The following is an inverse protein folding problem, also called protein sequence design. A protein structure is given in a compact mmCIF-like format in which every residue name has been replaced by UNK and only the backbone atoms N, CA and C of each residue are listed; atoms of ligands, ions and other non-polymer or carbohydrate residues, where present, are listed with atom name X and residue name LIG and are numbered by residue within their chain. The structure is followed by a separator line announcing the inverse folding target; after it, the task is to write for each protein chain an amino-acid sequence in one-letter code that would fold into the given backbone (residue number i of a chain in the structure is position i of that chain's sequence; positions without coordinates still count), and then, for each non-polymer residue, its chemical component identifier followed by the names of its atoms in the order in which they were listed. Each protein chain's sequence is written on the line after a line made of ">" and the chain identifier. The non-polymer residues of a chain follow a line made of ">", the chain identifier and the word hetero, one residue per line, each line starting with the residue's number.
data_IF_915624339106
#
_entry.id   IF_915624339106
#
_cell.length_a   1.000
_cell.length_b   1.000
_cell.length_c   1.000
_cell.angle_alpha   90.00
_cell.angle_beta   90.00
_cell.angle_gamma   90.00
#
_symmetry.space_group_name_H-M   'P 1'
#
loop_
_entity.id
_entity.type
_entity.pdbx_description
1 polymer ?
#
# COMPACT_ATOMS: atom_id res chain seq x y z
N UNK A 1 1.67 -13.11 28.31
CA UNK A 1 1.85 -12.51 26.67
C UNK A 1 1.86 -11.21 27.52
N UNK A 2 2.83 -10.15 26.65
CA UNK A 2 3.03 -8.70 26.89
C UNK A 2 2.42 -8.46 26.29
N UNK A 3 1.35 -7.28 26.37
CA UNK A 3 0.41 -6.62 25.33
C UNK A 3 1.38 -5.55 24.70
N UNK A 4 0.89 -5.66 23.67
CA UNK A 4 2.39 -4.26 23.13
C UNK A 4 1.07 -2.99 23.04
N UNK A 5 1.18 -2.10 23.65
CA UNK A 5 0.38 -0.91 23.74
C UNK A 5 0.80 -0.08 22.65
N UNK A 6 0.30 0.24 21.06
CA UNK A 6 0.97 0.94 20.40
C UNK A 6 -0.29 2.18 20.49
N UNK A 7 0.65 3.22 21.02
CA UNK A 7 -0.09 4.79 21.17
C UNK A 7 0.05 5.11 19.69
N UNK A 8 -1.24 5.62 19.28
CA UNK A 8 -1.08 6.68 17.65
C UNK A 8 -2.05 7.65 17.66
N UNK A 9 -1.67 8.64 17.75
CA UNK A 9 -2.36 9.88 17.56
C UNK A 9 -3.13 9.91 16.31
N UNK A 10 -4.41 10.41 16.35
CA UNK A 10 -4.98 9.91 14.53
C UNK A 10 -4.37 11.76 14.46
N UNK A 11 -3.56 11.85 14.03
CA UNK A 11 -3.78 12.71 12.49
C UNK A 11 -3.17 11.38 11.60
N UNK A 12 -3.62 11.25 10.24
CA UNK A 12 -3.41 10.57 9.52
C UNK A 12 -2.80 11.84 8.05
N UNK A 13 -2.21 12.11 8.89
CA UNK A 13 -0.96 12.99 7.82
C UNK A 13 0.36 11.69 7.94
N UNK A 14 0.00 10.74 6.92
CA UNK A 14 1.06 9.68 6.97
C UNK A 14 2.62 11.31 7.35
N UNK A 15 3.91 11.02 7.90
CA UNK A 15 4.95 11.82 7.93
C UNK A 15 5.48 12.41 6.66
N UNK A 16 5.16 11.61 5.49
CA UNK A 16 5.12 11.94 4.20
C UNK A 16 4.29 13.06 3.98
N UNK A 17 3.16 13.77 4.72
CA UNK A 17 2.24 14.94 4.68
C UNK A 17 2.55 15.89 5.11
N UNK A 18 3.43 15.52 6.35
CA UNK A 18 4.22 16.74 6.88
C UNK A 18 5.16 17.49 6.62
N UNK A 19 5.91 16.62 5.43
CA UNK A 19 6.87 17.13 4.68
C UNK A 19 6.43 17.55 3.04
N UNK A 20 5.19 17.24 2.80
CA UNK A 20 4.60 17.62 1.68
C UNK A 20 3.83 18.66 2.01
N UNK A 21 3.17 18.90 3.16
CA UNK A 21 2.45 20.61 3.40
C UNK A 21 3.73 21.17 3.82
N UNK A 22 4.84 21.15 4.12
CA UNK A 22 6.37 21.84 4.20
C UNK A 22 6.89 22.41 3.17
N UNK A 23 6.94 21.12 1.94
CA UNK A 23 7.10 21.73 0.42
C UNK A 23 6.12 22.36 -0.34
N UNK A 24 6.11 23.71 -1.03
CA UNK A 24 5.00 24.19 -1.83
C UNK A 24 5.37 23.57 -2.97
N UNK A 25 4.49 23.03 -3.78
CA UNK A 25 4.55 22.12 -4.61
C UNK A 25 4.78 23.48 -6.18
N UNK A 26 5.85 23.35 -6.79
CA UNK A 26 6.29 24.39 -7.91
C UNK A 26 4.97 24.05 -8.91
N UNK A 27 4.27 25.56 -9.82
CA UNK A 27 3.39 25.66 -10.86
C UNK A 27 3.51 24.34 -11.55
N UNK A 28 4.62 24.20 -11.98
CA UNK A 28 5.65 23.21 -13.26
C UNK A 28 5.02 22.09 -13.21
N UNK A 29 5.12 21.49 -11.89
CA UNK A 29 4.22 20.20 -11.79
C UNK A 29 3.01 19.91 -12.16
N UNK A 30 2.34 21.08 -11.45
CA UNK A 30 0.41 21.12 -12.14
C UNK A 30 0.48 21.10 -13.46
N UNK A 31 1.05 21.97 -14.27
CA UNK A 31 0.63 22.24 -15.94
C UNK A 31 1.01 20.80 -16.10
N UNK A 32 1.97 20.19 -16.15
CA UNK A 32 1.99 18.72 -17.08
C UNK A 32 1.31 17.37 -16.40
N UNK A 33 0.42 17.60 -15.61
CA UNK A 33 -0.74 16.72 -15.29
C UNK A 33 -2.20 16.78 -15.74
N UNK A 34 -1.96 18.51 -16.59
CA UNK A 34 -3.57 19.21 -17.49
C UNK A 34 -3.50 18.73 -18.76
N UNK A 35 -2.37 18.07 -19.63
CA UNK A 35 -2.28 17.80 -20.79
C UNK A 35 -2.69 16.40 -21.56
N UNK A 36 -3.50 15.44 -20.78
CA UNK A 36 -3.90 14.60 -21.42
C UNK A 36 -5.09 14.25 -21.32
N UNK A 37 -5.83 13.79 -22.85
CA UNK A 37 -7.50 13.76 -22.98
C UNK A 37 -8.28 13.07 -21.50
N UNK A 38 -8.86 13.56 -20.13
CA UNK A 38 -9.58 13.65 -19.58
C UNK A 38 -10.62 12.69 -19.68
N UNK A 39 -10.26 11.13 -19.93
CA UNK A 39 -11.58 10.00 -19.87
C UNK A 39 -12.16 10.43 -18.45
N UNK A 40 -13.01 10.86 -18.06
CA UNK A 40 -13.62 10.79 -16.60
C UNK A 40 -13.38 9.95 -16.08
N UNK A 41 -12.10 9.62 -15.01
CA UNK A 41 -12.24 8.71 -13.77
C UNK A 41 -13.27 9.12 -12.78
N UNK A 42 -14.23 8.48 -12.18
CA UNK A 42 -15.12 8.95 -11.04
C UNK A 42 -14.34 8.85 -9.53
N UNK A 43 -13.31 8.81 -9.74
CA UNK A 43 -12.29 8.73 -8.57
C UNK A 43 -11.06 9.80 -8.14
N UNK A 44 -11.52 10.89 -8.87
CA UNK A 44 -10.67 11.99 -9.10
C UNK A 44 -10.53 12.87 -7.39
N UNK A 45 -11.59 12.58 -6.18
CA UNK A 45 -11.55 12.68 -5.52
C UNK A 45 -11.86 12.37 -4.28
N UNK A 46 -11.49 11.18 -3.57
CA UNK A 46 -11.59 10.75 -2.36
C UNK A 46 -11.02 11.78 -1.66
N UNK A 47 -11.60 11.75 -0.38
CA UNK A 47 -11.40 12.73 0.92
C UNK A 47 -11.52 12.29 2.30
N UNK A 48 -10.53 12.42 2.84
CA UNK A 48 -10.70 11.45 4.46
C UNK A 48 -10.89 12.71 5.33
N UNK A 49 -11.52 12.79 6.34
CA UNK A 49 -12.08 13.59 7.50
C UNK A 49 -11.03 13.23 8.52
N UNK A 50 -10.25 14.15 8.70
CA UNK A 50 -9.69 14.44 10.08
C UNK A 50 -10.01 15.37 10.87
N UNK A 51 -10.96 14.68 11.69
CA UNK A 51 -11.45 15.76 13.08
C UNK A 51 -10.04 16.54 13.89
N UNK A 52 -9.46 17.49 13.36
CA UNK A 52 -9.33 18.38 14.08
C UNK A 52 -9.95 19.54 14.77
N UNK A 53 -9.58 19.20 16.28
CA UNK A 53 -10.37 20.20 17.19
C UNK A 53 -9.82 21.92 17.10
N UNK A 54 -9.11 21.99 15.98
CA UNK A 54 -8.56 23.66 16.42
C UNK A 54 -8.30 24.18 15.41
N UNK A 55 -8.86 23.77 14.20
CA UNK A 55 -8.73 24.49 12.44
C UNK A 55 -10.37 24.99 12.95
N UNK A 56 -10.40 26.29 12.00
CA UNK A 56 -11.61 26.75 11.69
C UNK A 56 -11.96 26.56 10.24
N UNK A 57 -13.23 25.72 10.22
CA UNK A 57 -13.79 25.44 9.12
C UNK A 57 -13.52 25.19 7.51
N UNK A 58 -12.07 25.66 7.26
CA UNK A 58 -11.94 25.85 5.55
C UNK A 58 -10.61 25.75 5.02
N UNK A 59 -9.95 24.46 5.86
CA UNK A 59 -8.69 23.75 4.92
C UNK A 59 -8.85 22.62 4.98
N UNK A 60 -9.92 21.96 4.51
CA UNK A 60 -9.96 20.14 4.99
C UNK A 60 -9.10 20.23 2.98
N UNK A 61 -7.57 19.51 3.59
CA UNK A 61 -7.09 19.03 2.27
C UNK A 61 -7.90 17.49 1.82
N UNK A 62 -7.68 17.67 0.71
CA UNK A 62 -8.79 16.37 -0.04
C UNK A 62 -7.73 15.03 0.31
N UNK A 63 -8.06 14.04 0.70
CA UNK A 63 -6.71 12.97 0.86
C UNK A 63 -7.26 12.16 -0.09
N UNK A 64 -7.08 11.85 -1.37
CA UNK A 64 -7.08 11.06 -2.26
C UNK A 64 -5.54 9.34 -2.48
N UNK A 65 -6.61 8.45 -2.10
CA UNK A 65 -5.70 7.97 -1.65
C UNK A 65 -4.84 6.56 -2.68
N UNK A 66 -5.67 7.11 -4.16
CA UNK A 66 -4.89 6.69 -5.65
C UNK A 66 -3.77 7.58 -5.90
N UNK A 67 -4.19 8.89 -5.61
CA UNK A 67 -3.00 10.15 -5.73
C UNK A 67 -2.17 10.27 -4.55
N UNK A 68 -1.90 9.96 -3.39
CA UNK A 68 -1.15 10.23 -2.22
C UNK A 68 -0.69 8.93 -1.55
N UNK A 69 -0.91 7.86 -1.63
CA UNK A 69 -0.52 6.27 -1.22
C UNK A 69 -0.89 5.37 -2.03
N UNK A 70 -1.03 5.49 -3.96
CA UNK A 70 -1.18 4.52 -5.10
C UNK A 70 -0.44 2.81 -4.54
N UNK A 71 0.40 2.90 -3.60
CA UNK A 71 1.15 1.61 -3.49
C UNK A 71 1.05 1.20 -2.61
N UNK A 72 -0.14 1.86 -1.12
CA UNK A 72 -0.69 0.84 -0.10
C UNK A 72 -0.90 -0.47 -0.38
N UNK A 73 -2.00 -1.08 -1.07
CA UNK A 73 -2.07 -2.47 -1.69
C UNK A 73 -0.72 -3.58 -1.74
N UNK A 74 0.09 -3.18 -2.53
CA UNK A 74 1.20 -3.56 -2.73
C UNK A 74 2.37 -3.21 -1.57
N UNK A 75 2.35 -2.65 -0.62
CA UNK A 75 3.04 -2.41 0.08
C UNK A 75 2.61 -3.04 1.90
N UNK A 76 1.23 -2.80 1.72
CA UNK A 76 0.42 -3.80 3.22
C UNK A 76 1.13 -5.68 2.89
N UNK A 77 0.98 -6.12 1.30
CA UNK A 77 0.89 -7.60 1.51
C UNK A 77 2.57 -7.73 0.99
N UNK A 78 3.30 -7.15 1.51
CA UNK A 78 4.91 -7.12 2.24
C UNK A 78 5.08 -7.38 3.39
N UNK A 79 4.38 -6.95 4.16
CA UNK A 79 4.35 -7.86 5.87
C UNK A 79 4.33 -8.95 5.80
N UNK A 80 5.19 -9.55 6.41
CA UNK A 80 5.80 -11.25 6.86
C UNK A 80 5.71 -11.32 8.28
N UNK A 81 6.09 -9.71 8.91
CA UNK A 81 6.27 -10.33 10.52
C UNK A 81 5.85 -8.74 11.38
N UNK A 82 6.81 -9.06 12.57
CA UNK A 82 6.10 -7.77 13.70
C UNK A 82 6.65 -6.34 13.06
N UNK A 83 8.03 -6.93 12.93
CA UNK A 83 9.44 -5.77 12.44
C UNK A 83 8.78 -5.01 10.58
N UNK A 84 8.15 -5.56 10.03
CA UNK A 84 7.88 -4.82 8.82
C UNK A 84 6.08 -4.09 8.99
N UNK A 85 5.46 -4.91 10.10
CA UNK A 85 4.29 -4.12 10.27
C UNK A 85 4.84 -3.11 10.90
N UNK A 86 5.29 -2.63 11.94
CA UNK A 86 6.03 -1.65 12.37
C UNK A 86 6.21 -0.19 11.99
N UNK A 87 7.28 -0.94 10.73
CA UNK A 87 7.76 0.21 9.36
C UNK A 87 6.55 0.29 9.15
N UNK A 88 5.25 -0.11 8.77
CA UNK A 88 4.63 0.00 7.71
C UNK A 88 3.32 1.06 8.40
N UNK A 89 3.44 0.89 10.36
CA UNK A 89 2.92 1.72 10.82
C UNK A 89 3.26 3.46 10.89
N UNK A 90 4.57 2.84 11.08
CA UNK A 90 5.15 4.37 11.44
C UNK A 90 5.07 5.23 9.86
N UNK A 91 4.87 4.50 8.44
CA UNK A 91 4.54 4.81 7.27
C UNK A 91 3.33 5.43 7.18
N UNK A 92 2.30 4.59 7.20
CA UNK A 92 0.83 4.42 6.99
C UNK A 92 -0.21 4.48 7.77
N UNK A 93 0.15 4.06 9.32
CA UNK A 93 -0.67 3.95 10.17
C UNK A 93 -1.08 2.61 10.46
N UNK A 94 -1.67 2.81 11.52
CA UNK A 94 -2.80 1.52 11.76
C UNK A 94 -3.22 0.86 10.74
N UNK A 95 -3.18 -0.01 10.59
CA UNK A 95 -4.41 -0.77 9.68
C UNK A 95 -5.44 -1.42 9.74
N UNK A 96 -5.86 -1.61 10.89
CA UNK A 96 -7.14 -2.29 11.29
C UNK A 96 -7.24 -0.89 12.68
N UNK A 97 -8.19 -0.50 13.05
CA UNK A 97 -8.60 0.78 14.41
C UNK A 97 -9.76 0.61 14.69
N UNK A 98 -10.26 0.03 16.14
CA UNK A 98 -11.05 0.69 16.81
C UNK A 98 -11.05 1.72 17.66
N UNK A 99 -11.36 2.80 17.13
CA UNK A 99 -11.29 3.82 18.06
C UNK A 99 -12.15 3.65 19.51
N UNK A 100 -11.54 3.94 20.55
CA UNK A 100 -12.28 3.37 22.26
C UNK A 100 -11.74 5.00 22.75
N UNK A 101 -12.61 6.13 23.04
CA UNK A 101 -13.07 7.30 23.23
C UNK A 101 -13.00 6.69 24.89
N UNK A 102 -11.97 7.42 25.60
CA UNK A 102 -11.72 7.11 27.06
C UNK A 102 -12.05 8.54 27.55
N UNK A 103 -13.52 8.95 27.42
CA UNK A 103 -13.10 10.51 29.32
C UNK A 103 -12.41 10.45 30.45
N UNK A 104 -11.23 10.62 30.37
CA UNK A 104 -11.25 10.81 32.11
C UNK A 104 -11.75 12.27 32.61
N UNK A 105 -12.06 12.24 33.50
CA UNK A 105 -12.65 13.23 34.35
C UNK A 105 -11.69 13.95 34.65
N UNK A 106 -11.08 14.43 33.84
CA UNK A 106 -10.96 16.40 34.50
C UNK A 106 -9.86 16.91 33.21
N UNK A 107 -10.70 17.53 32.36
CA UNK A 107 -9.80 18.15 31.64
C UNK A 107 -10.30 17.61 30.15
N UNK A 108 -10.90 17.76 28.85
CA UNK A 108 -11.62 17.56 27.88
C UNK A 108 -10.16 17.02 26.93
N UNK A 109 -9.39 16.08 27.24
CA UNK A 109 -8.18 15.59 26.46
C UNK A 109 -9.34 13.99 25.87
N UNK A 110 -9.60 14.53 24.72
CA UNK A 110 -10.35 12.61 24.44
C UNK A 110 -8.83 11.97 24.15
N UNK A 111 -8.14 11.23 24.43
CA UNK A 111 -7.60 10.21 24.30
C UNK A 111 -8.14 9.72 23.48
N UNK A 112 -8.13 8.91 22.03
CA UNK A 112 -8.35 8.20 21.11
C UNK A 112 -7.32 6.78 21.58
N UNK A 113 -8.05 5.76 21.73
CA UNK A 113 -7.24 4.54 22.05
C UNK A 113 -7.79 3.78 20.44
N UNK A 114 -6.64 3.44 20.11
CA UNK A 114 -6.81 2.84 18.43
C UNK A 114 -6.13 0.95 18.39
N UNK A 115 -7.01 0.57 19.01
CA UNK A 115 -6.39 -1.08 19.15
C UNK A 115 -6.80 -2.02 18.33
N UNK A 116 -6.07 -2.84 17.99
CA UNK A 116 -6.28 -4.11 16.60
C UNK A 116 -5.45 -5.35 17.34
N UNK A 117 -6.34 -6.72 17.08
CA UNK A 117 -6.28 -7.69 17.07
C UNK A 117 -4.89 -8.15 16.56
N UNK A 118 -3.61 -8.97 16.55
CA UNK A 118 -2.78 -9.00 16.09
C UNK A 118 -3.08 -10.59 15.33
N UNK A 119 -4.05 -11.69 15.71
CA UNK A 119 -3.98 -12.20 15.30
C UNK A 119 -5.11 -12.14 13.78
N UNK A 120 -6.11 -11.64 14.29
CA UNK A 120 -7.44 -10.65 12.81
C UNK A 120 -6.70 -10.74 11.88
N UNK A 121 -5.34 -9.36 12.20
CA UNK A 121 -4.49 -8.83 11.35
C UNK A 121 -4.16 -9.21 10.18
N UNK A 122 -3.71 -10.67 11.05
CA UNK A 122 -2.47 -11.53 10.46
C UNK A 122 -2.89 -12.48 9.29
N UNK A 123 -4.15 -12.76 9.80
CA UNK A 123 -5.42 -13.44 9.19
C UNK A 123 -5.94 -12.59 8.22
N UNK A 124 -6.75 -11.45 8.28
CA UNK A 124 -7.16 -11.07 7.06
C UNK A 124 -5.55 -10.42 5.96
N UNK A 125 -4.16 -9.64 6.36
CA UNK A 125 -3.61 -9.98 5.77
C UNK A 125 -3.24 -10.73 4.81
N UNK A 126 -3.35 -12.51 5.35
CA UNK A 126 -2.73 -13.51 4.33
C UNK A 126 -4.09 -13.07 3.09
N UNK A 127 -4.91 -13.40 3.76
CA UNK A 127 -6.16 -13.44 2.93
C UNK A 127 -5.58 -12.62 1.58
N UNK A 128 -5.72 -11.07 2.14
CA UNK A 128 -5.32 -9.71 1.07
C UNK A 128 -4.33 -10.34 0.58
N UNK A 129 -2.83 -11.04 0.95
CA UNK A 129 -1.95 -11.22 0.56
C UNK A 129 -1.89 -12.57 -1.06
N UNK A 130 -3.23 -13.25 -0.56
CA UNK A 130 -3.29 -14.48 -1.65
C UNK A 130 -4.04 -13.80 -2.72
N UNK A 131 -5.20 -12.80 -2.38
CA UNK A 131 -5.86 -12.20 -3.73
C UNK A 131 -5.56 -11.60 -4.12
N UNK A 132 -4.14 -10.93 -4.04
CA UNK A 132 -2.96 -10.07 -5.06
C UNK A 132 -2.28 -10.87 -5.79
N UNK A 133 -2.11 -12.02 -4.93
CA UNK A 133 -1.04 -13.36 -5.74
C UNK A 133 -2.09 -13.71 -6.32
N UNK A 134 -3.04 -14.13 -6.47
CA UNK A 134 -3.98 -14.79 -7.47
C UNK A 134 -4.16 -13.65 -8.80
N UNK A 135 -4.59 -12.51 -8.67
CA UNK A 135 -4.94 -11.32 -9.05
C UNK A 135 -3.17 -11.14 -10.36
N UNK A 136 -2.01 -11.69 -9.55
CA UNK A 136 -0.87 -11.34 -10.30
C UNK A 136 -0.33 -12.56 -11.45
N UNK A 137 -1.31 -13.91 -11.16
CA UNK A 137 -1.28 -14.85 -11.73
C UNK A 137 -2.05 -14.84 -13.00
N UNK A 138 -3.44 -14.01 -12.83
CA UNK A 138 -4.15 -13.90 -14.12
C UNK A 138 -3.60 -13.06 -14.43
N UNK A 139 -2.88 -11.78 -14.30
CA UNK A 139 -2.72 -10.65 -15.02
C UNK A 139 -1.47 -10.79 -15.97
N UNK A 140 -1.00 -11.93 -15.74
CA UNK A 140 0.42 -12.18 -16.28
C UNK A 140 0.42 -13.63 -16.84
N UNK A 141 -0.66 -13.96 -17.48
CA UNK A 141 -1.03 -15.19 -17.49
C UNK A 141 -0.37 -16.58 -17.28
N UNK A 142 0.19 -16.45 -16.06
CA UNK A 142 1.86 -17.38 -15.02
C UNK A 142 0.39 -18.37 -14.70
N UNK A 143 1.19 -20.19 -14.41
CA UNK A 143 0.36 -20.86 -14.28
C UNK A 143 0.09 -20.74 -12.39
N UNK A 144 -1.25 -20.63 -11.80
CA UNK A 144 -1.39 -20.94 -10.55
C UNK A 144 -1.12 -22.06 -10.17
N UNK A 145 0.13 -21.79 -9.10
CA UNK A 145 0.77 -22.66 -8.58
C UNK A 145 0.51 -23.86 -7.57
N UNK A 146 -0.45 -22.70 -6.89
CA UNK A 146 -1.28 -23.44 -5.45
C UNK A 146 -2.80 -23.19 -5.48
N UNK A 147 -3.62 -24.06 -4.57
CA UNK A 147 -4.92 -23.53 -4.26
C UNK A 147 -5.21 -22.52 -3.27
N UNK A 148 -5.97 -21.19 -3.52
CA UNK A 148 -6.34 -20.27 -3.03
C UNK A 148 -7.76 -20.70 -2.22
N UNK A 149 -7.73 -20.24 -1.14
CA UNK A 149 -9.22 -20.42 -0.66
C UNK A 149 -9.28 -18.93 -0.02
N UNK A 150 -10.54 -18.95 0.30
CA UNK A 150 -11.19 -17.49 0.81
C UNK A 150 -12.25 -17.88 1.85
N UNK A 151 -12.56 -16.89 2.87
CA UNK A 151 -13.58 -16.56 3.71
C UNK A 151 -14.67 -15.87 3.10
N UNK A 152 -15.38 -16.47 2.49
CA UNK A 152 -16.50 -15.23 2.62
C UNK A 152 -17.96 -15.17 3.00
N UNK A 153 -18.55 -14.44 3.59
CA UNK A 153 -19.57 -14.73 4.54
C UNK A 153 -19.62 -15.75 4.72
N UNK A 154 -18.98 -16.52 5.82
CA UNK A 154 -18.97 -17.80 6.27
C UNK A 154 -18.75 -18.88 5.60
N UNK A 155 -18.45 -18.69 4.30
CA UNK A 155 -18.29 -20.13 3.05
C UNK A 155 -16.72 -19.85 2.65
N UNK A 156 -15.86 -20.92 2.85
CA UNK A 156 -15.06 -21.20 1.50
C UNK A 156 -15.48 -21.08 -0.25
N UNK A 157 -14.65 -20.21 -0.40
CA UNK A 157 -14.67 -20.10 -2.12
C UNK A 157 -13.01 -20.42 -2.33
N UNK A 158 -12.58 -21.79 -3.21
CA UNK A 158 -11.91 -21.42 -3.82
C UNK A 158 -11.25 -22.05 -5.02
N UNK A 159 -10.33 -22.05 -6.07
CA UNK A 159 -9.44 -21.97 -6.90
C UNK A 159 -10.02 -23.31 -7.19
N UNK A 160 -10.10 -24.52 -6.40
CA UNK A 160 -10.85 -25.40 -7.17
C UNK A 160 -12.07 -25.76 -7.64
N UNK A 161 -13.09 -24.91 -6.74
CA UNK A 161 -14.37 -24.91 -7.19
C UNK A 161 -14.92 -23.92 -8.16
N UNK A 162 -13.89 -22.57 -8.57
CA UNK A 162 -14.96 -21.46 -9.40
C UNK A 162 -13.65 -21.05 -10.21
N UNK A 163 -14.22 -20.36 -10.83
CA UNK A 163 -12.64 -19.70 -11.61
C UNK A 163 -12.41 -18.67 -11.23
N UNK A 164 -10.54 -18.51 -11.00
CA UNK A 164 -9.81 -17.60 -10.61
C UNK A 164 -10.83 -15.75 -10.31
N UNK A 165 -11.25 -15.45 -11.36
CA UNK A 165 -11.70 -14.26 -11.59
C UNK A 165 -13.23 -13.73 -11.05
N UNK A 166 -14.00 -14.90 -10.98
CA UNK A 166 -15.52 -15.17 -10.19
C UNK A 166 -14.61 -14.86 -8.63
N UNK A 167 -14.10 -15.62 -8.19
CA UNK A 167 -13.25 -15.50 -7.30
C UNK A 167 -12.43 -14.16 -6.56
N UNK A 168 -12.07 -13.88 -7.42
CA UNK A 168 -11.53 -12.22 -7.03
C UNK A 168 -12.73 -11.51 -6.95
N UNK A 169 -13.53 -11.41 -7.89
CA UNK A 169 -14.86 -10.57 -8.03
C UNK A 169 -15.61 -10.82 -6.39
N UNK A 170 -16.18 -12.05 -6.04
CA UNK A 170 -16.74 -12.69 -4.87
C UNK A 170 -16.09 -12.03 -3.60
N UNK A 171 -14.72 -12.31 -3.61
CA UNK A 171 -13.90 -11.59 -2.38
C UNK A 171 -13.98 -9.81 -2.20
N UNK A 172 -13.64 -9.45 -3.27
CA UNK A 172 -13.68 -8.19 -3.60
C UNK A 172 -15.12 -7.38 -3.30
N UNK A 173 -16.00 -8.05 -3.81
CA UNK A 173 -17.15 -7.30 -3.29
C UNK A 173 -17.61 -7.21 -2.03
N UNK A 174 -17.40 -8.54 -1.05
CA UNK A 174 -17.71 -8.85 0.21
C UNK A 174 -16.75 -8.16 0.88
N UNK A 175 -15.53 -7.48 0.82
CA UNK A 175 -14.89 -6.45 1.25
C UNK A 175 -15.14 -5.02 0.84
N UNK A 176 -16.03 -4.75 0.01
CA UNK A 176 -16.57 -3.54 -0.24
C UNK A 176 -17.50 -2.90 0.96
N UNK A 177 -16.81 -2.30 1.89
CA UNK A 177 -17.03 -1.71 3.07
C UNK A 177 -17.34 -0.52 2.62
N UNK A 178 -16.68 0.59 1.86
CA UNK A 178 -16.69 1.95 2.05
C UNK A 178 -17.62 2.42 1.48
N UNK A 179 -18.33 3.63 2.46
CA UNK A 179 -19.54 4.25 1.61
C UNK A 179 -18.98 5.36 0.67
N UNK A 180 -19.61 5.63 -0.61
CA UNK A 180 -20.15 7.04 -1.70
C UNK A 180 -20.78 7.56 -0.94
N UNK A 181 -20.90 8.94 -1.10
CA UNK A 181 -21.71 10.12 -0.87
C UNK A 181 -21.53 10.86 -1.91
N UNK A 182 -22.19 12.27 -2.53
CA UNK A 182 -22.18 12.96 -2.89
C UNK A 182 -22.24 14.41 -2.12
N UNK A 183 -21.26 15.02 -1.71
CA UNK A 183 -20.66 15.92 -0.94
C UNK A 183 -20.61 17.67 -1.57
N UNK A 184 -21.10 19.01 -1.08
CA UNK A 184 -20.94 19.72 -0.86
C UNK A 184 -20.12 20.56 -0.27
N UNK A 185 -18.77 21.15 -0.95
CA UNK A 185 -17.80 22.01 -0.43
C UNK A 185 -17.33 23.21 -0.87
N UNK A 186 -17.91 24.47 -0.12
CA UNK A 186 -18.48 25.49 -0.99
C UNK A 186 -18.90 25.26 -2.52
N UNK A 187 -19.14 25.78 -3.43
CA UNK A 187 -19.41 25.90 -4.95
C UNK A 187 -19.22 24.30 -5.34
N UNK A 188 -18.52 23.85 -5.01
CA UNK A 188 -18.03 22.48 -5.50
C UNK A 188 -18.62 20.99 -5.06
N UNK A 189 -19.37 20.35 -6.01
CA UNK A 189 -20.24 18.87 -5.95
C UNK A 189 -18.59 18.36 -6.14
N UNK A 190 -18.41 17.38 -4.86
CA UNK A 190 -17.74 16.40 -5.07
C UNK A 190 -18.00 15.02 -4.69
N UNK A 191 -17.57 13.76 -5.24
CA UNK A 191 -17.96 12.57 -4.50
C UNK A 191 -16.79 11.88 -3.77
N UNK A 192 -17.53 12.04 -2.68
CA UNK A 192 -16.37 11.48 -1.10
C UNK A 192 -16.54 9.35 -1.12
N UNK A 193 -15.78 8.92 -0.81
CA UNK A 193 -15.80 7.75 -0.45
C UNK A 193 -15.13 7.73 0.92
N UNK A 194 -15.66 7.49 2.04
CA UNK A 194 -15.02 7.46 3.32
C UNK A 194 -14.90 5.99 3.78
N UNK A 195 -13.59 5.21 4.33
CA UNK A 195 -13.01 4.18 4.44
C UNK A 195 -13.21 4.30 6.29
N UNK A 196 -13.21 2.83 7.02
CA UNK A 196 -13.11 2.91 7.70
C UNK A 196 -11.50 2.36 8.32
N UNK A 197 -10.89 2.15 7.63
CA UNK A 197 -9.26 1.57 7.78
C UNK A 197 -8.55 1.52 6.89
N UNK A 198 -7.26 1.17 7.30
CA UNK A 198 -6.31 1.11 5.95
C UNK A 198 -6.32 -0.05 5.17
N UNK A 199 -7.61 -1.40 5.62
CA UNK A 199 -7.22 -2.32 4.69
C UNK A 199 -8.64 -2.20 3.85
N UNK A 200 -9.24 -1.62 4.02
CA UNK A 200 -10.53 -0.84 3.32
C UNK A 200 -10.12 0.12 2.15
N UNK A 201 -9.55 0.54 2.37
CA UNK A 201 -8.43 1.54 1.37
C UNK A 201 -7.58 0.64 0.39
N UNK A 202 -6.71 -0.28 1.00
CA UNK A 202 -6.08 -1.43 0.14
C UNK A 202 -7.01 -2.22 -1.07
N UNK A 203 -7.97 -2.98 -0.05
CA UNK A 203 -8.83 -3.26 -1.28
C UNK A 203 -9.63 -2.55 -2.15
N UNK A 204 -9.84 -1.34 -2.24
CA UNK A 204 -10.17 -0.10 -2.68
C UNK A 204 -9.02 0.01 -4.13
N UNK A 205 -8.01 0.20 -3.49
CA UNK A 205 -6.99 0.32 -4.68
C UNK A 205 -6.75 -1.17 -5.54
N UNK A 206 -6.83 -2.16 -4.88
CA UNK A 206 -6.52 -3.45 -5.41
C UNK A 206 -7.87 -3.45 -6.59
N UNK A 207 -8.84 -3.28 -6.06
CA UNK A 207 -10.10 -3.56 -6.86
C UNK A 207 -9.87 -2.09 -8.26
N UNK A 208 -9.43 -1.28 -8.06
CA UNK A 208 -8.99 -0.34 -9.12
C UNK A 208 -7.73 -0.79 -10.14
N UNK A 209 -7.06 -1.26 -9.50
CA UNK A 209 -6.20 -1.89 -10.00
C UNK A 209 -5.78 -3.48 -11.07
N UNK A 210 -7.31 -4.22 -10.35
CA UNK A 210 -7.97 -5.27 -11.27
C UNK A 210 -9.09 -4.35 -11.97
N UNK A 211 -9.75 -3.59 -12.04
CA UNK A 211 -10.89 -3.10 -13.06
C UNK A 211 -9.45 -1.78 -13.82
N UNK A 212 -8.63 -1.60 -13.84
CA UNK A 212 -7.63 -0.88 -14.62
C UNK A 212 -6.70 -1.68 -15.07
N UNK A 213 -6.50 -3.25 -15.09
CA UNK A 213 -5.44 -4.08 -15.48
C UNK A 213 -3.89 -3.65 -15.32
N UNK A 214 -3.99 -2.83 -14.18
CA UNK A 214 -2.52 -2.19 -13.66
C UNK A 214 -1.36 -2.90 -13.80
N UNK A 215 0.08 -3.22 -14.57
CA UNK A 215 0.64 -4.05 -14.63
C UNK A 215 1.90 -4.54 -13.33
N UNK A 216 1.62 -5.99 -13.23
CA UNK A 216 2.01 -5.61 -11.77
C UNK A 216 3.66 -6.25 -11.89
N UNK A 217 4.84 -6.88 -11.07
CA UNK A 217 5.31 -7.68 -11.48
C UNK A 217 6.48 -8.29 -10.04
N UNK A 218 6.90 -9.27 -9.60
CA UNK A 218 8.01 -9.48 -8.92
C UNK A 218 9.35 -8.93 -8.62
N UNK A 219 9.82 -7.96 -7.89
CA UNK A 219 10.89 -7.72 -7.33
C UNK A 219 12.33 -8.42 -7.61
N UNK A 220 12.87 -7.86 -8.31
CA UNK A 220 14.49 -8.91 -8.55
C UNK A 220 15.16 -9.27 -7.37
N UNK A 221 14.98 -8.35 -6.42
CA UNK A 221 15.62 -8.36 -5.14
C UNK A 221 14.97 -9.20 -3.56
N UNK A 222 13.51 -8.58 -3.91
CA UNK A 222 12.76 -8.75 -2.15
C UNK A 222 11.42 -9.76 -2.79
N UNK A 223 11.65 -9.87 -4.37
CA UNK A 223 10.23 -11.57 -4.80
C UNK A 223 8.81 -10.70 -4.35
N UNK A 224 8.68 -10.14 -3.90
CA UNK A 224 7.55 -8.92 -3.17
C UNK A 224 6.52 -8.50 -4.96
N UNK A 225 5.38 -8.71 -5.16
CA UNK A 225 5.06 -7.99 -5.84
C UNK A 225 4.79 -6.67 -5.95
N UNK A 226 4.67 -6.00 -6.71
CA UNK A 226 4.49 -4.42 -6.85
C UNK A 226 4.03 -4.15 -8.13
N UNK A 227 3.41 -2.31 -8.21
CA UNK A 227 2.79 -2.04 -9.22
C UNK A 227 4.06 -1.20 -10.12
N UNK A 228 3.64 -1.77 -11.70
CA UNK A 228 4.80 -1.05 -12.59
C UNK A 228 4.62 0.06 -12.73
N UNK A 229 5.46 1.06 -12.66
CA UNK A 229 5.50 2.78 -13.29
C UNK A 229 6.65 2.84 -14.77
N UNK A 230 6.58 1.97 -15.11
CA UNK A 230 7.43 1.78 -16.04
C UNK A 230 7.95 0.35 -16.97
N UNK A 231 7.74 0.15 -18.09
CA UNK A 231 8.48 -1.02 -18.45
C UNK A 231 9.50 -1.60 -18.01
N UNK A 232 10.62 -0.30 -17.87
CA UNK A 232 12.03 -1.08 -17.66
C UNK A 232 12.45 -1.28 -16.44
N UNK A 233 11.17 -1.30 -15.12
CA UNK A 233 11.28 -1.29 -13.98
C UNK A 233 11.40 -2.78 -13.24
N UNK A 234 12.20 -3.25 -12.77
CA UNK A 234 12.28 -4.29 -11.92
C UNK A 234 12.71 -4.77 -11.02
N UNK A 235 12.75 -3.37 -10.31
CA UNK A 235 12.73 -3.29 -8.51
C UNK A 235 11.45 -2.79 -7.82
N UNK A 236 11.15 -2.70 -6.55
CA UNK A 236 9.82 -2.43 -6.15
C UNK A 236 10.24 -0.51 -6.15
N UNK A 237 8.90 0.13 -6.04
CA UNK A 237 8.99 1.61 -6.43
C UNK A 237 10.10 2.11 -5.31
N UNK A 238 10.93 3.44 -5.55
CA UNK A 238 11.45 4.19 -4.39
C UNK A 238 10.40 4.63 -3.27
N UNK A 239 11.47 4.74 -2.08
CA UNK A 239 10.29 5.41 -0.98
C UNK A 239 9.82 6.92 -1.41
N UNK A 240 9.02 7.72 -1.06
CA UNK A 240 9.14 9.05 -1.25
C UNK A 240 10.53 9.82 -0.98
N UNK A 241 10.58 10.87 -1.78
CA UNK A 241 11.67 11.90 -2.01
C UNK A 241 13.04 10.90 -2.71
N UNK A 242 13.19 9.62 -2.74
CA UNK A 242 14.39 8.61 -3.12
C UNK A 242 14.09 8.95 -4.54
N UNK A 243 15.40 8.75 -5.27
CA UNK A 243 15.58 8.35 -6.90
C UNK A 243 15.54 7.24 -7.20
N UNK A 244 16.03 6.16 -6.19
CA UNK A 244 15.53 4.63 -6.05
C UNK A 244 14.98 3.85 -4.91
N UNK A 245 15.10 2.58 -5.41
CA UNK A 245 14.82 1.98 -4.24
C UNK A 245 15.98 1.36 -3.60
N UNK A 246 15.14 0.66 -2.18
CA UNK A 246 16.30 -0.24 -1.47
C UNK A 246 17.14 -1.04 -1.90
N UNK A 247 15.99 -1.70 -2.75
CA UNK A 247 16.13 -3.31 -2.99
C UNK A 247 17.29 -2.81 -4.63
N UNK A 248 16.76 -2.12 -5.19
CA UNK A 248 17.86 -1.48 -6.65
C UNK A 248 19.20 -1.53 -6.15
N UNK A 249 19.19 -0.60 -4.85
CA UNK A 249 21.12 -0.65 -3.74
C UNK A 249 21.07 -1.29 -3.88
N UNK A 250 20.23 -2.30 -3.00
CA UNK A 250 20.82 -3.79 -2.41
C UNK A 250 21.41 -4.94 -3.47
N UNK A 251 20.61 -4.99 -4.64
CA UNK A 251 20.60 -5.27 -5.40
C UNK A 251 22.09 -5.15 -6.71
N UNK A 252 22.14 -3.71 -6.44
CA UNK A 252 23.54 -2.98 -6.66
C UNK A 252 24.98 -3.12 -6.18
N UNK A 253 24.95 -3.15 -5.22
CA UNK A 253 26.13 -3.33 -3.98
C UNK A 253 26.35 -4.71 -4.32
N UNK A 254 25.42 -5.48 -4.09
CA UNK A 254 25.57 -7.36 -4.47
C UNK A 254 26.43 -7.80 -5.78
N UNK A 255 26.01 -6.98 -6.68
CA UNK A 255 26.00 -7.36 -8.06
C UNK A 255 27.93 -7.02 -7.99
N UNK A 256 27.87 -5.53 -7.61
CA UNK A 256 29.42 -5.24 -7.61
C UNK A 256 30.27 -5.87 -6.61
N UNK A 257 29.84 -6.33 -5.18
CA UNK A 257 30.68 -7.26 -4.37
C UNK A 257 30.95 -8.92 -5.35
N UNK A 258 29.96 -9.19 -5.87
CA UNK A 258 30.30 -10.61 -6.56
C UNK A 258 31.00 -10.58 -8.00
N UNK A 259 31.18 -9.04 -8.26
CA UNK A 259 32.43 -8.80 -9.62
C UNK A 259 33.57 -8.67 -9.13
N UNK A 260 33.65 -8.37 -8.03
CA UNK A 260 35.18 -7.97 -7.19
C UNK A 260 35.50 -9.57 -6.68
N UNK A 261 34.53 -9.83 -6.25
CA UNK A 261 35.45 -11.75 -5.85
C UNK A 261 35.50 -12.22 -7.25
N UNK A 262 34.80 -12.34 -8.37
CA UNK A 262 35.45 -13.28 -9.50
C UNK A 262 36.26 -12.65 -9.93
N UNK A 263 36.72 -11.12 -10.10
CA UNK A 263 38.21 -10.90 -10.68
C UNK A 263 39.29 -11.31 -9.78
N UNK A 264 39.18 -11.13 -7.96
CA UNK A 264 40.02 -11.82 -7.29
C UNK A 264 40.19 -13.04 -7.61
N UNK A 265 39.58 -13.54 -7.56
CA UNK A 265 39.39 -15.84 -8.30
C UNK A 265 40.26 -15.76 -9.44
N UNK A 266 40.08 -15.39 -10.71
CA UNK A 266 40.52 -15.16 -11.72
C UNK A 266 42.10 -14.44 -11.68
N UNK A 267 42.54 -13.59 -11.04
CA UNK A 267 43.82 -13.16 -10.61
C UNK A 267 44.81 -14.47 -10.16
N UNK A 268 43.94 -14.48 -8.57
CA UNK A 268 44.65 -16.04 -8.09
C UNK A 268 44.70 -16.65 -9.27
N UNK A 269 43.67 -17.39 -9.90
CA UNK A 269 43.73 -18.75 -11.31
C UNK A 269 44.89 -18.43 -12.05
N UNK A 270 45.17 -17.10 -12.34
CA UNK A 270 46.35 -17.20 -13.42
C UNK A 270 47.80 -16.67 -12.64
N UNK A 271 47.93 -16.71 -11.11
CA UNK A 271 49.25 -16.49 -10.78
C UNK A 271 49.90 -18.22 -10.52
N UNK A 272 48.64 -19.29 -10.16
CA UNK A 272 48.73 -20.62 -10.23
C UNK A 272 49.23 -21.04 -10.86
N UNK A 273 48.68 -20.54 -12.20
CA UNK A 273 49.04 -21.05 -13.79
C UNK A 273 50.37 -20.57 -14.30
N UNK A 274 50.84 -19.63 -13.91
CA UNK A 274 52.42 -19.04 -14.55
C UNK A 274 53.80 -19.57 -13.45
N UNK A 275 53.27 -20.58 -12.12
CA UNK A 275 54.11 -21.33 -11.40
C UNK A 275 54.32 -22.83 -11.77
N UNK A 276 53.78 -23.39 -12.60
CA UNK A 276 54.60 -24.21 -13.08
C UNK A 276 55.01 -24.38 -14.78
#
# INVERSE_FOLDING_TARGET
>A
MQNVVCLTKFAVLPKMYEALSLKQLTTEELDRLQSEPVLYSPFDTVMIRVKDTNISLHQFSSFNPLLHTPNLYVELAKIQNEKDLMKFIEIYGLPLGISKSTSTNCMEELITITEMDTLDFFEELAQFSDLLSLWYYILNNEPIQRNFSFIVDGKVVSTETKDPKQIIATVLNSKRSWTESIESYGEKISLCIRFKNLFEVAYFQLMNAVLNKKPLRRCKECNSIFEVVHESQKFCAPRFGRKRSTCENTYRVRKRRQRQKEKITESNSQEESGMK
#
